data_IF_980198440103
#
_entry.id   IF_980198440103
#
_cell.length_a   1.000
_cell.length_b   1.000
_cell.length_c   1.000
_cell.angle_alpha   90.00
_cell.angle_beta   90.00
_cell.angle_gamma   90.00
#
_symmetry.space_group_name_H-M   'P 1'
#
loop_
_entity.id
_entity.type
_entity.pdbx_description
1 polymer ?
#
# COMPACT_ATOMS: atom_id res chain seq x y z
N UNK A 1 -38.08 4.74 1.83
CA UNK A 1 -37.54 5.04 2.26
C UNK A 1 -35.74 3.89 1.59
N UNK A 2 -35.41 4.77 0.38
CA UNK A 2 -34.38 3.83 -0.26
C UNK A 2 -33.15 4.46 0.45
N UNK A 3 -32.64 3.55 1.81
CA UNK A 3 -31.53 4.04 2.01
C UNK A 3 -30.38 4.51 1.26
N UNK A 4 -30.04 5.84 0.85
CA UNK A 4 -29.20 5.89 0.01
C UNK A 4 -27.84 5.45 -0.08
N UNK A 5 -27.23 4.73 -0.88
CA UNK A 5 -25.41 4.23 -0.28
C UNK A 5 -24.98 5.28 -0.46
N UNK A 6 -25.20 6.30 0.53
CA UNK A 6 -24.39 7.30 0.39
C UNK A 6 -22.91 7.51 0.79
N UNK A 7 -21.72 6.72 -0.04
CA UNK A 7 -20.89 6.32 0.11
C UNK A 7 -19.99 7.12 1.01
N UNK A 8 -19.72 6.82 2.48
CA UNK A 8 -18.74 8.03 3.14
C UNK A 8 -17.29 8.23 2.13
N UNK A 9 -17.65 9.30 1.55
CA UNK A 9 -15.86 10.05 0.96
C UNK A 9 -15.08 10.58 1.40
N UNK A 10 -15.46 10.88 2.60
CA UNK A 10 -14.70 11.67 3.61
C UNK A 10 -13.33 9.97 4.03
N UNK A 11 -14.55 8.75 4.39
CA UNK A 11 -13.83 7.65 4.77
C UNK A 11 -12.92 6.69 3.71
N UNK A 12 -13.56 6.68 2.70
CA UNK A 12 -12.87 6.41 1.59
C UNK A 12 -11.24 7.34 1.32
N UNK A 13 -11.91 8.63 1.38
CA UNK A 13 -10.38 9.35 0.91
C UNK A 13 -9.60 9.18 2.33
N UNK A 14 -9.76 8.97 3.17
CA UNK A 14 -8.97 8.98 4.58
C UNK A 14 -7.83 7.45 4.49
N UNK A 15 -8.74 6.60 4.11
CA UNK A 15 -8.61 5.04 3.87
C UNK A 15 -7.66 5.11 2.40
N UNK A 16 -7.64 6.07 1.05
CA UNK A 16 -6.53 6.24 0.25
C UNK A 16 -5.55 7.10 0.98
N UNK A 17 -5.58 8.24 1.77
CA UNK A 17 -3.88 8.81 2.52
C UNK A 17 -3.16 7.76 3.03
N UNK A 18 -4.39 6.59 4.13
CA UNK A 18 -3.25 6.32 5.09
C UNK A 18 -2.49 5.23 4.13
N UNK A 19 -3.46 4.43 3.09
CA UNK A 19 -2.71 3.34 2.61
C UNK A 19 -1.56 4.33 1.78
N UNK A 20 -1.34 5.54 1.32
CA UNK A 20 -0.22 5.99 0.55
C UNK A 20 1.07 6.34 1.75
N UNK A 21 0.22 7.09 2.90
CA UNK A 21 1.42 6.83 3.98
C UNK A 21 2.02 6.15 4.28
N UNK A 22 1.10 4.81 4.63
CA UNK A 22 1.67 3.40 5.20
C UNK A 22 2.92 2.84 4.01
N UNK A 23 2.29 2.87 2.95
CA UNK A 23 3.43 2.77 1.69
C UNK A 23 4.77 3.34 1.66
N UNK A 24 4.40 4.81 1.75
CA UNK A 24 5.59 5.90 1.87
C UNK A 24 6.59 5.29 3.31
N UNK A 25 5.79 4.98 4.49
CA UNK A 25 6.66 4.71 5.96
C UNK A 25 7.38 2.83 5.79
N UNK A 26 6.31 2.33 4.64
CA UNK A 26 7.42 0.95 4.76
C UNK A 26 8.48 0.98 3.87
N UNK A 27 8.54 2.06 2.61
CA UNK A 27 9.70 1.76 1.86
C UNK A 27 10.41 2.45 2.37
N UNK A 28 10.31 3.41 3.74
CA UNK A 28 11.57 4.35 3.62
C UNK A 28 12.36 2.88 4.91
N UNK A 29 11.40 2.20 5.42
CA UNK A 29 11.66 1.48 6.77
C UNK A 29 12.49 -0.20 5.56
N UNK A 30 12.18 -0.26 4.95
CA UNK A 30 13.17 -1.37 3.79
C UNK A 30 14.88 -0.29 3.68
N UNK A 31 14.46 0.47 2.69
CA UNK A 31 15.75 1.34 2.41
C UNK A 31 17.13 1.13 3.98
N UNK A 32 16.08 1.41 5.10
CA UNK A 32 16.85 1.84 6.32
C UNK A 32 17.10 0.22 6.36
N UNK A 33 16.41 -0.85 6.20
CA UNK A 33 17.25 -2.31 6.44
C UNK A 33 18.07 -2.62 5.46
N UNK A 34 18.34 -2.51 3.90
CA UNK A 34 18.98 -2.32 3.19
C UNK A 34 20.40 -2.11 3.34
N UNK A 35 20.28 -0.77 4.06
CA UNK A 35 21.35 -0.15 4.26
C UNK A 35 22.11 -0.79 5.70
N UNK A 36 21.63 -1.11 6.07
CA UNK A 36 21.73 -2.37 7.69
C UNK A 36 22.42 -3.81 7.61
N UNK A 37 21.70 -3.66 6.41
CA UNK A 37 22.69 -4.91 5.70
C UNK A 37 23.54 -5.09 5.34
N UNK A 38 23.47 -4.29 4.16
CA UNK A 38 25.09 -3.95 3.26
C UNK A 38 26.02 -3.95 4.69
N UNK A 39 25.71 -3.21 5.73
CA UNK A 39 26.95 -2.80 7.13
C UNK A 39 27.41 -4.13 7.67
N UNK A 40 26.21 -5.30 7.43
CA UNK A 40 26.43 -6.49 8.22
C UNK A 40 27.00 -7.44 7.41
N UNK A 41 27.02 -6.93 6.02
CA UNK A 41 27.73 -7.62 5.15
C UNK A 41 29.19 -7.48 5.23
N UNK A 42 29.43 -6.28 4.90
CA UNK A 42 30.66 -5.68 4.76
C UNK A 42 31.51 -5.91 6.25
N UNK A 43 30.84 -6.07 7.51
CA UNK A 43 31.42 -6.55 8.91
C UNK A 43 31.79 -7.92 8.50
N UNK A 44 30.84 -8.84 7.83
CA UNK A 44 30.94 -10.29 8.37
C UNK A 44 31.68 -10.76 7.12
N UNK A 45 32.33 -10.06 6.05
CA UNK A 45 32.89 -10.92 4.95
C UNK A 45 33.92 -11.47 4.88
N UNK A 46 34.18 -12.02 6.15
CA UNK A 46 35.24 -13.34 6.21
C UNK A 46 34.36 -14.65 7.21
N UNK A 47 33.44 -14.63 7.68
CA UNK A 47 32.61 -15.09 8.81
C UNK A 47 31.45 -16.40 8.13
N UNK A 48 31.35 -17.33 8.78
CA UNK A 48 30.32 -18.18 8.40
C UNK A 48 28.64 -18.08 8.20
N UNK A 49 28.78 -16.89 9.52
CA UNK A 49 27.49 -16.22 9.65
C UNK A 49 26.93 -15.68 8.49
N UNK A 50 27.64 -15.15 7.50
CA UNK A 50 27.60 -14.19 6.90
C UNK A 50 26.91 -15.11 5.50
N UNK A 51 26.44 -16.10 5.02
CA UNK A 51 25.57 -17.37 4.59
C UNK A 51 24.10 -17.45 4.86
N UNK A 52 24.14 -17.48 6.77
CA UNK A 52 23.01 -17.51 7.16
C UNK A 52 22.34 -16.18 7.06
N UNK A 53 23.05 -15.06 6.98
CA UNK A 53 22.34 -13.80 7.34
C UNK A 53 21.70 -13.65 6.05
N UNK A 54 22.10 -14.00 4.76
CA UNK A 54 22.08 -13.81 3.21
C UNK A 54 21.09 -14.53 3.05
N UNK A 55 20.92 -15.69 3.35
CA UNK A 55 19.63 -16.45 3.61
C UNK A 55 18.10 -15.64 3.78
N UNK A 56 18.35 -15.29 5.25
CA UNK A 56 17.47 -14.83 5.96
C UNK A 56 17.02 -13.53 5.54
N UNK A 57 17.62 -12.63 4.96
CA UNK A 57 17.54 -11.15 4.36
C UNK A 57 17.22 -11.54 3.05
N UNK A 58 17.20 -12.21 2.06
CA UNK A 58 16.48 -12.71 0.88
C UNK A 58 15.33 -13.05 1.00
N UNK A 59 15.20 -13.89 2.29
CA UNK A 59 13.65 -14.23 2.58
C UNK A 59 12.87 -12.72 3.33
N UNK A 60 13.46 -11.93 3.76
CA UNK A 60 13.34 -10.88 3.93
C UNK A 60 12.41 -9.83 3.12
N UNK A 61 13.37 -9.65 2.14
CA UNK A 61 13.45 -9.21 0.84
C UNK A 61 12.04 -9.69 0.19
N UNK A 62 11.82 -10.72 0.09
CA UNK A 62 10.90 -11.18 -0.69
C UNK A 62 9.56 -11.14 -0.11
N UNK A 63 9.15 -11.05 1.13
CA UNK A 63 8.00 -11.13 2.02
C UNK A 63 7.64 -9.26 1.76
N UNK A 64 8.66 -8.33 2.46
CA UNK A 64 8.68 -6.95 2.16
C UNK A 64 8.63 -6.55 0.61
N UNK A 65 8.54 -7.24 -0.36
CA UNK A 65 8.29 -6.65 -1.70
C UNK A 65 6.99 -7.51 -2.01
N UNK A 66 6.62 -8.18 -1.74
CA UNK A 66 5.24 -8.86 -1.79
C UNK A 66 4.05 -7.92 -0.91
N UNK A 67 4.55 -7.52 0.23
CA UNK A 67 3.30 -6.20 1.48
C UNK A 67 3.73 -4.90 0.10
N UNK A 68 4.85 -4.55 0.34
CA UNK A 68 4.52 -3.81 -0.59
C UNK A 68 3.59 -3.93 -1.80
N UNK A 69 3.66 -4.96 -2.58
CA UNK A 69 2.79 -5.01 -3.99
C UNK A 69 1.33 -5.35 -3.37
N UNK A 70 0.92 -6.05 -2.50
CA UNK A 70 -0.41 -6.00 -1.85
C UNK A 70 -0.96 -4.93 -1.35
N UNK A 71 -0.35 -3.73 -0.89
CA UNK A 71 -0.60 -2.49 -0.23
C UNK A 71 -0.53 -1.66 -1.12
N UNK A 72 -0.05 -1.45 -2.34
CA UNK A 72 -0.37 -0.62 -3.66
C UNK A 72 -2.05 -1.02 -4.19
N UNK A 73 -1.80 -2.67 -4.56
CA UNK A 73 -2.80 -3.15 -5.32
C UNK A 73 -4.30 -2.88 -4.24
N UNK A 74 -4.05 -2.58 -2.68
CA UNK A 74 -5.20 -2.42 -2.39
C UNK A 74 -5.62 -1.25 -2.55
N UNK A 75 -4.48 -0.49 -2.39
CA UNK A 75 -4.76 1.45 -2.49
C UNK A 75 -5.48 1.82 -3.82
N UNK A 76 -4.79 0.85 -5.27
CA UNK A 76 -6.12 1.11 -6.49
C UNK A 76 -7.01 0.72 -6.47
N UNK A 77 -7.56 -0.22 -6.01
CA UNK A 77 -8.80 -0.88 -5.73
C UNK A 77 -9.65 0.06 -4.88
N UNK A 78 -8.99 0.62 -4.22
CA UNK A 78 -10.02 1.92 -3.20
C UNK A 78 -10.30 2.80 -4.36
N UNK A 79 -9.03 3.27 -4.89
CA UNK A 79 -8.92 4.58 -5.59
C UNK A 79 -10.19 4.26 -6.79
N UNK A 80 -10.33 3.24 -7.23
CA UNK A 80 -11.16 2.08 -8.83
C UNK A 80 -12.46 1.93 -7.96
N UNK A 81 -12.72 2.00 -6.87
CA UNK A 81 -13.79 2.01 -6.31
C UNK A 81 -14.70 3.64 -6.12
N UNK A 82 -13.77 4.52 -5.42
CA UNK A 82 -14.36 5.59 -5.35
C UNK A 82 -14.71 6.07 -6.53
N UNK A 83 -13.55 6.00 -7.71
CA UNK A 83 -14.29 6.81 -8.95
C UNK A 83 -15.39 5.91 -9.34
N UNK A 84 -15.53 4.86 -9.84
CA UNK A 84 -16.84 4.17 -9.61
C UNK A 84 -18.26 5.04 -9.13
N UNK A 85 -17.71 5.23 -7.43
CA UNK A 85 -19.55 5.53 -7.05
C UNK A 85 -19.42 7.17 -7.13
N UNK A 86 -18.59 8.15 -7.33
CA UNK A 86 -18.81 9.46 -7.60
C UNK A 86 -19.21 9.27 -9.73
N UNK A 87 -18.78 8.78 -9.76
CA UNK A 87 -19.58 8.25 -11.41
C UNK A 87 -20.50 7.78 -11.69
N UNK A 88 -20.92 7.31 -10.65
CA UNK A 88 -22.79 6.70 -10.33
C UNK A 88 -23.52 7.83 -10.04
N UNK A 89 -23.04 8.15 -8.68
CA UNK A 89 -23.49 9.56 -7.84
C UNK A 89 -23.88 10.35 -9.29
N UNK A 90 -22.82 10.91 -9.68
CA UNK A 90 -22.95 12.09 -10.57
C UNK A 90 -24.44 11.76 -11.25
N UNK A 91 -24.12 10.56 -11.99
CA UNK A 91 -25.40 10.15 -13.33
C UNK A 91 -27.01 9.87 -12.50
N UNK A 92 -26.85 9.70 -11.22
CA UNK A 92 -28.45 9.44 -10.34
C UNK A 92 -28.63 11.01 -10.25
N UNK A 93 -27.84 11.93 -9.95
CA UNK A 93 -27.87 13.15 -9.68
C UNK A 93 -28.67 14.32 -10.57
N UNK A 94 -28.00 13.64 -12.25
CA UNK A 94 -28.13 14.38 -13.59
C UNK A 94 -29.57 13.68 -13.98
N UNK A 95 -29.64 12.75 -13.69
CA UNK A 95 -31.15 11.83 -14.18
C UNK A 95 -32.39 12.41 -13.10
N UNK A 96 -32.06 13.15 -11.90
CA UNK A 96 -33.04 13.53 -11.11
C UNK A 96 -33.21 15.13 -11.02
N UNK A 97 -32.44 15.96 -11.45
CA UNK A 97 -32.45 17.15 -11.67
C UNK A 97 -33.33 17.98 -13.31
N UNK A 98 -33.43 16.61 -14.22
CA UNK A 98 -33.84 17.10 -15.15
C UNK A 98 -35.58 16.94 -15.43
N UNK A 99 -36.54 17.17 -14.26
CA UNK A 99 -37.65 17.02 -14.09
C UNK A 99 -38.44 18.93 -13.28
#
# INVERSE_FOLDING_TARGET
>A
MSDEMLYDQATITTLVSDLKEQFGQLTAAGQDMEDAANKLEAAWANNSALEGFQGVHSNWKNEYADSLHTLNQVAIAVENAMQSALGADKKIGDGFGGI
#
